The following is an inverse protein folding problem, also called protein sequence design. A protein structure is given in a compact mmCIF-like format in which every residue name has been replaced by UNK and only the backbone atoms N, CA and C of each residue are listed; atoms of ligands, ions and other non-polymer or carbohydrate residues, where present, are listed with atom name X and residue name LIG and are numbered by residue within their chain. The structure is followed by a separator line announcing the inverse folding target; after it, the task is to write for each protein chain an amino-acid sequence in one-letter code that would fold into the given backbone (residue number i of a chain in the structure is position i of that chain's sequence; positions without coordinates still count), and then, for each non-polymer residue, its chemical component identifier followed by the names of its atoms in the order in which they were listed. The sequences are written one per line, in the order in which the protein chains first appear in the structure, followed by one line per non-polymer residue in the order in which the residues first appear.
data_IF_770914709740
#
_entry.id   IF_770914709740
#
_cell.length_a   1.000
_cell.length_b   1.000
_cell.length_c   1.000
_cell.angle_alpha   90.00
_cell.angle_beta   90.00
_cell.angle_gamma   90.00
#
_symmetry.space_group_name_H-M   'P 1'
#
loop_
_entity.id
_entity.type
_entity.pdbx_description
1 polymer ?
#
# COMPACT_ATOMS: atom_id res chain seq x y z
N UNK A 1 0.25 -15.82 21.85
CA UNK A 1 -0.24 -13.98 21.23
C UNK A 1 -0.59 -15.15 19.98
N UNK A 2 -1.75 -14.92 19.97
CA UNK A 2 -2.45 -15.09 18.02
C UNK A 2 -1.93 -13.53 17.30
N UNK A 3 -1.22 -13.80 16.22
CA UNK A 3 -1.07 -12.78 15.46
C UNK A 3 -1.48 -13.17 13.94
N UNK A 4 -2.35 -12.42 12.97
CA UNK A 4 -2.61 -12.62 12.15
C UNK A 4 -2.78 -11.11 11.08
N UNK A 5 -2.08 -11.71 9.99
CA UNK A 5 -1.62 -10.58 8.79
C UNK A 5 -3.05 -10.50 8.03
N UNK A 6 -3.86 -9.74 8.25
CA UNK A 6 -4.77 -9.54 6.98
C UNK A 6 -4.47 -8.75 5.82
N UNK A 7 -4.21 -9.11 4.38
CA UNK A 7 -3.83 -8.18 3.55
C UNK A 7 -4.35 -8.68 2.41
N UNK A 8 -4.76 -7.44 1.58
CA UNK A 8 -5.21 -6.91 0.37
C UNK A 8 -4.05 -7.97 -1.00
N UNK A 9 -4.29 -7.76 -2.20
CA UNK A 9 -3.03 -8.47 -3.38
C UNK A 9 -1.48 -7.65 -3.15
N UNK A 10 -0.87 -8.35 -2.93
CA UNK A 10 0.39 -7.56 -3.06
C UNK A 10 1.14 -6.20 -3.79
N UNK A 11 0.23 -5.55 -3.85
CA UNK A 11 0.51 -4.21 -4.15
C UNK A 11 0.18 -3.23 -3.07
N UNK A 12 0.69 -1.86 -3.38
CA UNK A 12 0.25 -0.70 -2.16
C UNK A 12 1.09 -1.01 -1.19
N UNK A 13 -0.11 -0.68 -0.11
CA UNK A 13 0.67 -0.96 1.60
C UNK A 13 0.99 -2.46 1.78
N UNK A 14 -0.12 -3.57 0.97
CA UNK A 14 0.18 -4.66 1.67
C UNK A 14 0.94 -5.46 0.92
N UNK A 15 1.75 -4.68 -0.11
CA UNK A 15 3.19 -5.23 -0.53
C UNK A 15 4.54 -5.01 0.54
N UNK A 16 4.21 -3.82 1.19
CA UNK A 16 5.08 -3.27 1.60
C UNK A 16 5.53 -4.13 2.70
N UNK A 17 3.89 -4.30 3.64
CA UNK A 17 3.99 -4.95 4.68
C UNK A 17 4.58 -6.04 4.64
N UNK A 18 3.77 -7.22 3.33
CA UNK A 18 4.63 -8.53 3.18
C UNK A 18 6.36 -8.63 2.93
N UNK A 19 6.67 -7.76 2.30
CA UNK A 19 8.33 -7.54 1.87
C UNK A 19 8.77 -7.11 3.14
N UNK A 20 8.17 -6.63 4.04
CA UNK A 20 8.82 -6.34 5.35
C UNK A 20 8.80 -7.47 6.04
N UNK A 21 7.76 -8.35 6.33
CA UNK A 21 7.32 -9.33 7.20
C UNK A 21 8.26 -10.46 6.94
N UNK A 22 8.55 -10.89 5.28
CA UNK A 22 9.13 -11.55 4.67
C UNK A 22 10.93 -11.36 5.02
N UNK A 23 11.39 -10.02 4.95
CA UNK A 23 12.61 -9.36 4.98
C UNK A 23 12.58 -9.87 6.89
N UNK A 24 12.13 -9.54 6.97
CA UNK A 24 12.52 -9.31 8.78
C UNK A 24 12.06 -11.43 9.29
N UNK A 25 11.92 -12.11 8.31
CA UNK A 25 12.00 -13.43 8.79
C UNK A 25 10.73 -14.14 9.68
N UNK A 26 9.79 -13.10 9.44
CA UNK A 26 8.43 -13.75 10.47
C UNK A 26 7.90 -14.09 9.42
N UNK A 27 8.10 -14.20 8.20
CA UNK A 27 6.81 -15.25 7.30
C UNK A 27 6.79 -16.77 7.10
N UNK A 28 7.91 -17.16 7.73
CA UNK A 28 8.23 -18.98 7.84
C UNK A 28 8.64 -19.11 9.17
N UNK A 29 9.35 -20.68 9.64
CA UNK A 29 9.50 -20.85 10.94
C UNK A 29 8.54 -20.80 11.98
N UNK A 30 9.33 -21.21 13.44
CA UNK A 30 8.16 -21.02 14.97
C UNK A 30 7.62 -20.24 14.79
N UNK A 31 8.16 -18.76 14.42
CA UNK A 31 7.73 -17.35 15.15
C UNK A 31 7.11 -17.22 13.76
N UNK A 32 6.49 -18.11 12.55
CA UNK A 32 5.96 -17.44 11.41
C UNK A 32 4.76 -16.62 11.90
N UNK A 33 4.18 -15.50 11.50
CA UNK A 33 3.02 -14.44 11.47
C UNK A 33 2.07 -15.22 10.81
N UNK A 34 0.77 -15.61 10.83
CA UNK A 34 -0.16 -16.16 9.92
C UNK A 34 -0.67 -15.29 9.12
N UNK A 35 -0.91 -15.27 7.51
CA UNK A 35 -1.08 -14.52 6.88
C UNK A 35 -2.63 -15.14 6.25
N UNK A 36 -3.90 -13.42 6.23
CA UNK A 36 -4.59 -14.25 5.05
C UNK A 36 -5.37 -13.33 4.28
N UNK A 37 -5.11 -13.50 3.03
CA UNK A 37 -5.50 -12.62 2.00
C UNK A 37 -6.85 -12.25 1.98
N UNK A 38 -7.37 -10.94 1.51
CA UNK A 38 -8.50 -10.88 2.07
C UNK A 38 -9.05 -9.67 0.11
N UNK A 39 -10.35 -9.73 -0.05
CA UNK A 39 -10.10 -9.04 -1.62
C UNK A 39 -10.75 -7.80 -0.67
N UNK A 40 -10.05 -6.69 -1.09
CA UNK A 40 -10.77 -5.54 -0.83
C UNK A 40 -11.69 -4.68 -1.54
N UNK A 41 -11.97 -5.56 -3.11
CA UNK A 41 -12.58 -4.97 -4.04
C UNK A 41 -14.22 -5.99 -3.59
N UNK A 42 -14.02 -6.63 -2.98
CA UNK A 42 -14.93 -7.64 -2.94
C UNK A 42 -16.02 -6.98 -1.26
N UNK A 43 -14.82 -6.02 -0.73
CA UNK A 43 -15.53 -5.28 0.90
C UNK A 43 -15.31 -6.32 1.87
N UNK A 44 -14.32 -6.91 1.75
CA UNK A 44 -13.64 -8.32 3.03
C UNK A 44 -13.43 -7.84 4.43
N UNK A 45 -12.66 -6.20 4.32
CA UNK A 45 -12.27 -5.64 5.53
C UNK A 45 -13.25 -4.98 6.49
N UNK A 46 -14.68 -4.70 5.62
CA UNK A 46 -15.36 -4.38 6.37
C UNK A 46 -16.48 -5.65 6.81
N UNK A 47 -16.35 -6.79 6.44
CA UNK A 47 -17.12 -8.22 6.73
C UNK A 47 -16.70 -9.20 7.59
N UNK A 48 -15.45 -9.71 7.64
CA UNK A 48 -14.80 -10.38 8.16
C UNK A 48 -15.02 -10.23 10.01
N UNK A 49 -15.53 -10.92 10.55
CA UNK A 49 -15.79 -11.34 11.98
C UNK A 49 -14.67 -11.28 12.91
N UNK A 50 -14.26 -10.54 13.77
CA UNK A 50 -12.92 -10.00 14.68
C UNK A 50 -11.72 -9.09 14.02
N UNK A 51 -12.34 -9.11 12.62
CA UNK A 51 -11.54 -7.68 11.86
C UNK A 51 -12.04 -6.51 12.01
N UNK A 52 -13.46 -6.67 11.16
CA UNK A 52 -14.40 -5.19 11.53
C UNK A 52 -14.57 -4.85 13.06
N UNK A 53 -15.03 -5.62 13.98
CA UNK A 53 -14.92 -5.36 15.37
C UNK A 53 -13.71 -4.96 16.22
N UNK A 54 -12.50 -5.30 15.65
CA UNK A 54 -11.28 -4.47 16.39
C UNK A 54 -11.52 -3.38 15.45
N UNK A 55 -11.25 -2.96 14.40
CA UNK A 55 -11.03 -1.78 13.18
C UNK A 55 -12.27 -0.70 13.76
N UNK A 56 -13.48 -1.05 14.48
CA UNK A 56 -14.26 -0.27 14.87
C UNK A 56 -13.61 1.04 16.19
N UNK A 57 -12.98 0.20 16.67
CA UNK A 57 -12.27 1.12 17.44
C UNK A 57 -11.15 1.80 17.10
N UNK A 58 -10.22 1.45 16.03
CA UNK A 58 -9.60 2.17 15.18
C UNK A 58 -9.76 3.91 14.30
N UNK A 59 -9.09 4.62 14.72
CA UNK A 59 -9.33 6.10 13.84
C UNK A 59 -8.90 6.08 12.13
N UNK A 60 -7.96 4.90 12.11
CA UNK A 60 -7.71 4.38 10.69
C UNK A 60 -8.67 3.43 9.54
N UNK A 61 -9.74 3.97 10.03
CA UNK A 61 -10.80 3.23 9.03
C UNK A 61 -10.90 3.43 7.71
N UNK A 62 -10.48 4.25 7.78
CA UNK A 62 -11.20 4.52 5.86
C UNK A 62 -9.58 4.23 5.23
N UNK A 63 -8.93 3.58 5.79
CA UNK A 63 -7.16 3.13 4.87
C UNK A 63 -7.99 1.22 4.50
N UNK A 64 -7.89 1.18 3.18
CA UNK A 64 -8.14 -0.03 2.58
C UNK A 64 -6.40 -1.23 2.44
N UNK A 65 -5.66 -0.83 3.34
CA UNK A 65 -4.45 -1.45 4.23
C UNK A 65 -4.56 -2.63 4.40
N UNK A 66 -3.36 -2.64 4.70
CA UNK A 66 -3.13 -4.26 5.60
C UNK A 66 -3.10 -4.33 6.68
N UNK A 67 -3.60 -4.79 7.87
CA UNK A 67 -4.08 -5.11 9.56
C UNK A 67 -3.75 -6.08 9.96
N UNK A 68 -2.38 -5.62 10.74
CA UNK A 68 -2.19 -6.65 11.49
C UNK A 68 -2.75 -7.15 13.61
N UNK A 69 -3.64 -7.98 13.45
CA UNK A 69 -3.93 -8.57 14.93
C UNK A 69 -3.25 -8.64 15.71
N UNK A 70 -3.49 -8.60 16.64
CA UNK A 70 -2.35 -9.15 17.71
C UNK A 70 -3.26 -9.57 19.05
N UNK A 71 -3.84 -10.46 18.92
CA UNK A 71 -5.02 -10.84 20.63
C UNK A 71 -5.59 -10.40 20.44
N UNK A 72 -6.27 -9.84 19.12
CA UNK A 72 -7.87 -9.35 19.51
C UNK A 72 -7.97 -7.55 18.93
N UNK A 73 -6.45 -7.18 18.89
CA UNK A 73 -6.25 -5.83 18.88
C UNK A 73 -5.62 -5.56 17.36
N UNK A 74 -6.11 -4.60 16.90
CA UNK A 74 -5.65 -4.24 15.62
C UNK A 74 -4.64 -3.39 15.18
N UNK A 75 -3.73 -3.88 14.51
CA UNK A 75 -2.57 -2.65 13.88
C UNK A 75 -3.00 -2.19 12.66
N UNK A 76 -3.09 -0.46 12.55
CA UNK A 76 -2.99 -0.22 10.91
C UNK A 76 -2.12 0.70 10.76
N UNK A 77 -2.20 1.51 9.07
CA UNK A 77 -0.96 1.55 8.88
C UNK A 77 0.74 1.04 8.66
N UNK A 78 0.43 0.51 7.23
CA UNK A 78 1.74 0.43 6.71
C UNK A 78 3.10 0.28 7.12
N UNK A 79 3.24 1.72 7.65
CA UNK A 79 4.53 1.93 8.05
C UNK A 79 4.44 2.03 9.56
N UNK A 80 3.92 2.09 10.27
CA UNK A 80 3.79 1.27 11.61
C UNK A 80 3.77 -0.52 11.25
N UNK A 81 3.32 -0.80 11.05
CA UNK A 81 2.91 -2.34 10.75
C UNK A 81 4.16 -3.14 10.54
N UNK A 82 5.34 -2.21 9.15
CA UNK A 82 6.09 -2.50 9.17
C UNK A 82 7.65 -2.34 9.98
N UNK A 83 7.39 -1.52 11.10
CA UNK A 83 8.32 -0.92 12.15
C UNK A 83 8.10 -1.95 13.07
N UNK A 84 6.64 -2.13 13.29
CA UNK A 84 6.77 -3.42 14.45
C UNK A 84 7.07 -5.44 14.22
N UNK A 85 6.98 -5.20 12.59
CA UNK A 85 7.93 -6.29 12.05
C UNK A 85 9.19 -6.36 12.70
N UNK A 86 9.78 -5.36 12.00
CA UNK A 86 11.05 -4.94 11.91
C UNK A 86 11.74 -5.58 13.48
N UNK A 87 10.73 -4.23 14.35
CA UNK A 87 11.32 -4.02 16.04
C UNK A 87 11.16 -5.88 16.70
N UNK A 88 10.27 -6.19 16.72
CA UNK A 88 9.95 -7.80 17.11
C UNK A 88 11.06 -8.82 16.19
N UNK A 89 11.38 -8.56 14.79
CA UNK A 89 12.53 -9.61 14.60
C UNK A 89 14.62 -8.83 14.92
N UNK A 90 14.08 -7.53 15.31
CA UNK A 90 15.68 -7.20 15.64
C UNK A 90 16.20 -5.95 15.00
N UNK A 91 15.27 -5.26 14.23
CA UNK A 91 15.70 -4.15 13.66
C UNK A 91 16.74 -4.16 12.59
N UNK A 92 16.45 -4.49 11.15
CA UNK A 92 17.51 -3.98 10.59
C UNK A 92 16.85 -3.45 9.15
N UNK A 93 15.55 -2.43 9.25
CA UNK A 93 14.86 -1.71 8.13
C UNK A 93 14.54 -0.49 8.44
N UNK A 94 15.28 -0.27 10.08
CA UNK A 94 15.54 1.22 10.34
C UNK A 94 16.76 1.59 10.82
N UNK A 95 16.67 3.03 10.80
CA UNK A 95 18.28 3.45 10.77
C UNK A 95 18.32 3.74 12.12
N UNK A 96 19.20 3.63 13.22
CA UNK A 96 19.43 3.16 14.35
C UNK A 96 19.87 4.96 14.88
N UNK A 97 20.50 5.67 13.91
CA UNK A 97 20.82 7.06 14.04
C UNK A 97 18.97 7.78 14.19
N UNK A 98 19.15 8.74 15.38
CA UNK A 98 17.87 9.27 15.31
C UNK A 98 17.23 10.08 14.11
N UNK A 99 18.20 11.20 13.75
CA UNK A 99 18.10 11.49 12.53
C UNK A 99 17.77 11.12 11.07
N UNK A 100 18.42 9.65 11.08
CA UNK A 100 18.67 9.03 9.74
C UNK A 100 16.84 8.60 9.98
N UNK A 101 16.80 8.00 11.19
CA UNK A 101 15.39 7.72 11.59
C UNK A 101 14.09 8.32 11.14
N UNK A 102 14.13 9.73 11.73
CA UNK A 102 13.44 10.59 11.47
C UNK A 102 13.55 10.98 9.46
N UNK A 103 14.23 11.09 9.07
CA UNK A 103 14.61 11.38 7.37
C UNK A 103 13.50 9.84 6.79
N UNK A 104 13.58 8.67 6.97
CA UNK A 104 13.21 7.85 7.02
C UNK A 104 11.56 7.87 6.52
N UNK A 105 11.07 8.22 8.28
CA UNK A 105 9.48 8.40 8.37
C UNK A 105 9.34 9.64 7.98
N UNK A 106 9.93 10.60 7.51
CA UNK A 106 9.86 11.74 6.92
C UNK A 106 9.53 11.52 5.04
N UNK A 107 10.30 10.57 4.89
CA UNK A 107 9.87 9.74 3.75
C UNK A 107 8.61 8.91 3.41
N UNK A 108 8.20 8.20 4.21
CA UNK A 108 7.38 7.62 4.22
C UNK A 108 6.26 8.30 4.48
N UNK A 109 5.86 9.25 5.06
CA UNK A 109 4.64 10.21 5.37
C UNK A 109 4.63 11.14 3.97
N UNK A 110 5.49 11.12 3.42
CA UNK A 110 5.29 12.24 2.05
C UNK A 110 4.95 10.94 0.41
N UNK A 111 5.21 9.89 0.58
CA UNK A 111 4.72 8.55 0.22
C UNK A 111 3.60 8.38 0.47
N UNK A 112 3.15 8.05 1.55
CA UNK A 112 1.51 7.86 2.33
C UNK A 112 0.46 9.04 1.81
N UNK A 113 0.99 10.15 2.46
CA UNK A 113 0.17 10.99 2.11
C UNK A 113 -0.18 11.88 0.85
N UNK A 114 0.80 11.59 -0.21
CA UNK A 114 0.55 12.72 -1.23
C UNK A 114 0.46 11.53 -2.51
N UNK A 115 1.91 10.68 -2.39
CA UNK A 115 1.77 9.65 -3.72
C UNK A 115 0.33 8.30 -3.67
N UNK A 116 0.32 8.09 -2.19
CA UNK A 116 -0.62 6.89 -2.50
C UNK A 116 -1.74 7.35 -2.69
N UNK A 117 -2.71 8.02 -2.26
CA UNK A 117 -3.95 8.50 -2.59
C UNK A 117 -3.76 8.69 -4.42
N UNK A 118 -2.87 9.25 -4.58
CA UNK A 118 -2.64 9.50 -6.22
C UNK A 118 -2.70 8.23 -6.91
N UNK A 119 -1.66 7.48 -6.24
CA UNK A 119 -1.81 6.18 -7.32
C UNK A 119 -2.77 5.31 -6.96
N UNK A 120 -3.67 5.30 -5.67
CA UNK A 120 -5.06 4.43 -5.93
C UNK A 120 -5.60 5.24 -7.10
N UNK A 121 -6.08 6.37 -6.67
CA UNK A 121 -7.05 6.75 -7.63
C UNK A 121 -6.55 6.91 -9.19
N UNK A 122 -5.45 6.26 -9.73
CA UNK A 122 -5.07 6.71 -11.28
C UNK A 122 -5.49 4.97 -11.45
N UNK A 123 -4.72 4.09 -10.46
CA UNK A 123 -4.65 2.73 -10.52
C UNK A 123 -6.31 2.24 -10.66
N UNK A 124 -7.48 2.80 -9.51
CA UNK A 124 -8.66 2.56 -9.41
C UNK A 124 -9.38 2.93 -10.91
N UNK A 125 -9.06 4.37 -11.77
CA UNK A 125 -9.50 5.05 -12.84
C UNK A 125 -9.06 3.60 -14.21
N UNK A 126 -8.13 3.28 -13.89
CA UNK A 126 -7.34 2.34 -15.21
C UNK A 126 -8.19 1.36 -15.26
N UNK A 127 -7.91 0.82 -13.87
CA UNK A 127 -7.93 -1.01 -13.51
C UNK A 127 -8.80 -1.57 -12.73
N UNK A 128 -9.90 -0.64 -11.77
CA UNK A 128 -10.36 -1.02 -10.61
C UNK A 128 -11.85 -0.97 -10.76
N UNK A 129 -12.39 0.18 -11.72
CA UNK A 129 -13.83 0.50 -11.83
C UNK A 129 -14.60 -0.59 -12.92
N UNK A 130 -13.81 -0.64 -13.50
CA UNK A 130 -14.71 -1.99 -14.11
C UNK A 130 -15.58 -3.03 -13.68
N UNK A 131 -14.92 -3.71 -12.78
CA UNK A 131 -15.23 -4.70 -11.19
C UNK A 131 -16.52 -4.29 -10.97
N UNK A 132 -16.18 -2.64 -10.39
CA UNK A 132 -17.60 -2.60 -9.70
C UNK A 132 -18.52 -1.67 -10.53
N UNK A 133 -18.83 -1.50 -11.98
CA UNK A 133 -19.30 -0.86 -12.72
C UNK A 133 -19.80 -2.27 -12.93
N UNK A 134 -19.85 -3.85 -13.05
CA UNK A 134 -20.52 -4.70 -13.35
C UNK A 134 -21.24 -5.14 -12.29
N UNK A 135 -21.00 -4.53 -11.32
CA UNK A 135 -21.66 -5.28 -9.91
C UNK A 135 -23.61 -4.94 -10.50
N UNK A 136 -24.70 -5.63 -10.10
CA UNK A 136 -25.68 -5.06 -9.43
C UNK A 136 -26.02 -3.83 -8.71
N UNK A 137 -27.27 -3.28 -8.86
CA UNK A 137 -27.27 -2.66 -8.26
C UNK A 137 -27.48 -2.96 -6.54
N UNK A 138 -28.39 -4.00 -6.07
CA UNK A 138 -28.51 -4.73 -4.63
C UNK A 138 -26.83 -5.11 -4.59
N UNK A 139 -26.20 -5.72 -5.28
CA UNK A 139 -24.87 -6.10 -4.86
C UNK A 139 -24.06 -5.50 -4.52
N UNK A 140 -24.06 -3.99 -5.17
CA UNK A 140 -23.25 -2.95 -4.71
C UNK A 140 -23.73 -2.57 -3.75
N UNK A 141 -24.99 -2.12 -3.98
CA UNK A 141 -25.95 -1.67 -2.45
C UNK A 141 -25.13 -2.70 -1.37
N UNK A 142 -25.50 -3.87 -1.15
CA UNK A 142 -24.78 -4.86 -0.05
C UNK A 142 -23.25 -4.60 0.12
N UNK A 143 -22.27 -4.35 -0.55
CA UNK A 143 -20.99 -3.78 -0.46
C UNK A 143 -20.72 -3.23 0.23
N UNK A 144 -21.39 -1.87 -0.49
CA UNK A 144 -21.21 -0.77 0.82
C UNK A 144 -21.80 -0.34 2.02
N UNK A 145 -23.06 -1.52 2.44
CA UNK A 145 -23.59 -1.24 3.74
C UNK A 145 -22.65 -1.04 4.92
N UNK A 146 -22.18 -1.96 5.01
CA UNK A 146 -21.45 -2.35 5.90
C UNK A 146 -19.96 -1.47 6.50
N UNK A 147 -19.79 -0.53 5.57
CA UNK A 147 -18.79 0.38 5.36
C UNK A 147 -19.29 1.77 6.50
N UNK A 148 -18.35 2.13 7.31
CA UNK A 148 -18.81 3.24 8.20
C UNK A 148 -18.96 4.82 7.81
N UNK A 149 -17.51 4.98 6.89
CA UNK A 149 -17.00 5.99 6.45
C UNK A 149 -17.66 6.73 5.25
N UNK A 150 -18.11 7.54 5.83
CA UNK A 150 -19.43 8.31 4.19
C UNK A 150 -18.70 8.72 2.88
N UNK A 151 -17.29 9.27 3.30
CA UNK A 151 -16.34 9.54 3.01
C UNK A 151 -15.58 8.51 1.44
N UNK A 152 -15.81 7.29 2.20
CA UNK A 152 -14.65 6.48 1.71
C UNK A 152 -16.20 5.78 0.79
N UNK A 153 -17.62 5.42 1.63
CA UNK A 153 -18.62 5.34 0.66
C UNK A 153 -18.72 5.94 -0.43
N UNK A 154 -18.39 7.32 -0.23
CA UNK A 154 -18.94 8.19 -1.95
C UNK A 154 -17.59 7.63 -2.46
N UNK A 155 -16.56 7.61 -2.10
CA UNK A 155 -15.24 6.96 -3.20
C UNK A 155 -15.27 5.82 -3.57
N UNK A 156 -16.21 5.01 -3.62
CA UNK A 156 -16.73 3.28 -3.91
C UNK A 156 -17.87 3.48 -4.92
N UNK A 157 -18.88 5.10 -4.84
CA UNK A 157 -19.70 5.36 -5.35
C UNK A 157 -19.38 5.97 -6.78
N UNK A 158 -18.15 6.70 -6.64
CA UNK A 158 -17.48 7.78 -7.72
C UNK A 158 -16.87 6.62 -8.71
N UNK A 159 -16.07 5.49 -8.12
CA UNK A 159 -15.18 4.85 -8.58
C UNK A 159 -16.46 3.73 -9.90
N UNK A 160 -17.28 3.16 -8.91
CA UNK A 160 -18.94 2.27 -9.69
C UNK A 160 -18.88 3.42 -10.65
N UNK A 161 -19.26 4.73 -10.54
CA UNK A 161 -20.40 5.49 -11.95
C UNK A 161 -18.95 5.69 -12.95
N UNK A 162 -17.42 5.91 -12.50
CA UNK A 162 -16.56 6.33 -13.01
C UNK A 162 -16.30 8.08 -13.38
N UNK A 163 -16.89 8.02 -12.08
CA UNK A 163 -16.94 9.83 -11.38
C UNK A 163 -15.47 10.43 -11.30
N UNK A 164 -14.57 10.23 -12.15
CA UNK A 164 -13.03 10.54 -12.19
C UNK A 164 -12.83 11.95 -12.33
N UNK A 165 -12.94 12.96 -11.61
CA UNK A 165 -12.78 14.66 -11.96
C UNK A 165 -11.33 14.57 -12.60
N UNK A 166 -11.32 15.48 -13.76
CA UNK A 166 -9.94 15.83 -14.92
C UNK A 166 -9.05 16.35 -13.85
N UNK A 167 -9.83 17.44 -13.02
CA UNK A 167 -8.43 18.12 -11.79
C UNK A 167 -7.79 17.17 -10.95
N UNK A 168 -8.53 16.26 -10.55
CA UNK A 168 -8.06 14.96 -9.71
C UNK A 168 -7.22 14.16 -10.39
N UNK A 169 -7.73 13.48 -11.60
CA UNK A 169 -6.35 12.99 -12.28
C UNK A 169 -5.68 14.01 -12.88
N UNK A 170 -5.25 15.26 -12.79
CA UNK A 170 -4.01 15.74 -13.64
C UNK A 170 -3.18 16.26 -11.94
N UNK A 171 -3.78 16.71 -10.96
CA UNK A 171 -2.86 16.18 -9.63
C UNK A 171 -2.81 15.00 -9.23
N UNK A 172 -2.96 13.67 -9.17
CA UNK A 172 -2.58 12.63 -8.95
C UNK A 172 -1.06 12.25 -10.14
N UNK A 173 -1.41 12.50 -11.30
CA UNK A 173 -0.48 12.52 -11.86
C UNK A 173 0.54 12.91 -12.01
N UNK A 174 0.67 14.25 -11.34
CA UNK A 174 1.61 15.33 -10.92
C UNK A 174 2.19 14.82 -9.95
N UNK A 175 1.43 14.55 -8.74
CA UNK A 175 1.74 13.50 -7.37
C UNK A 175 2.82 12.50 -7.89
N UNK A 176 2.54 11.59 -8.63
CA UNK A 176 3.01 10.35 -8.91
C UNK A 176 4.60 10.92 -9.39
N UNK A 177 4.82 11.49 -10.44
CA UNK A 177 5.63 12.25 -10.97
C UNK A 177 6.24 12.36 -10.16
N UNK A 178 5.88 13.66 -8.96
CA UNK A 178 6.71 14.28 -8.09
C UNK A 178 7.71 13.07 -7.37
N UNK A 179 6.96 12.15 -6.54
CA UNK A 179 7.72 10.94 -5.86
C UNK A 179 8.72 10.27 -7.22
N UNK A 180 8.64 10.19 -8.29
CA UNK A 180 9.33 9.35 -9.00
C UNK A 180 10.22 10.12 -9.22
N UNK A 181 10.23 11.50 -9.35
CA UNK A 181 11.37 12.70 -9.47
C UNK A 181 12.37 12.53 -7.88
N UNK A 182 11.39 12.89 -7.16
CA UNK A 182 11.75 12.13 -5.01
C UNK A 182 12.80 11.17 -4.98
N UNK A 183 12.40 10.58 -5.92
CA UNK A 183 13.20 9.17 -5.98
C UNK A 183 15.01 8.97 -6.48
N UNK A 184 14.23 9.64 -7.72
CA UNK A 184 15.65 9.58 -9.08
C UNK A 184 16.76 10.88 -8.17
N UNK A 185 16.51 11.77 -8.01
CA UNK A 185 17.44 12.54 -7.20
C UNK A 185 17.65 11.97 -5.51
N UNK A 186 17.17 11.35 -5.06
CA UNK A 186 17.61 10.42 -3.63
C UNK A 186 18.60 9.64 -4.35
N UNK A 187 18.63 9.04 -5.46
CA UNK A 187 19.63 8.00 -5.66
C UNK A 187 20.66 8.26 -6.96
N UNK A 188 21.02 9.86 -6.89
CA UNK A 188 21.86 10.23 -8.18
C UNK A 188 23.72 10.30 -7.42
N UNK A 189 23.46 10.12 -6.13
CA UNK A 189 24.85 9.64 -5.81
C UNK A 189 25.08 8.61 -5.66
N UNK A 190 24.04 7.58 -6.40
CA UNK A 190 24.58 5.96 -6.89
C UNK A 190 24.50 5.43 -5.57
N UNK A 191 23.69 5.33 -4.52
CA UNK A 191 23.22 4.85 -3.42
C UNK A 191 22.60 3.28 -3.72
N UNK A 192 22.42 2.32 -3.53
CA UNK A 192 21.33 1.06 -3.81
C UNK A 192 19.87 1.68 -3.38
N UNK A 193 19.78 2.12 -1.97
CA UNK A 193 18.47 1.98 -1.38
C UNK A 193 18.76 3.44 -0.87
N UNK A 194 17.31 3.94 -0.54
CA UNK A 194 16.69 5.14 -0.26
C UNK A 194 17.17 5.73 0.83
N UNK A 195 17.34 4.87 1.83
CA UNK A 195 17.96 5.58 3.39
C UNK A 195 19.45 5.10 2.75
N UNK A 196 20.22 4.68 2.24
CA UNK A 196 21.54 3.92 2.21
C UNK A 196 21.28 2.58 2.42
N UNK A 197 21.35 2.13 3.47
CA UNK A 197 20.73 1.16 3.79
C UNK A 197 19.57 0.60 3.02
N UNK A 198 18.86 -0.81 2.96
CA UNK A 198 17.48 -0.94 2.58
C UNK A 198 16.69 -0.88 3.89
N UNK A 199 15.58 -0.24 3.44
CA UNK A 199 14.35 0.22 4.80
C UNK A 199 13.35 0.29 4.64
N UNK A 200 12.51 0.27 5.57
CA UNK A 200 10.70 0.67 5.50
C UNK A 200 10.87 1.14 4.26
N UNK A 201 11.62 2.62 3.84
CA UNK A 201 11.21 3.69 3.13
C UNK A 201 11.63 2.73 1.57
N UNK A 202 12.04 1.82 1.25
CA UNK A 202 11.84 1.29 0.15
C UNK A 202 10.97 0.30 -0.19
N UNK A 203 10.80 -0.27 0.46
CA UNK A 203 8.91 -0.97 0.32
C UNK A 203 7.84 0.02 0.27
N UNK A 204 7.77 0.67 1.27
CA UNK A 204 6.30 1.67 1.08
C UNK A 204 6.31 2.35 -0.23
N UNK A 205 7.69 3.01 -0.60
CA UNK A 205 7.68 3.36 -1.78
C UNK A 205 7.42 2.44 -3.16
N UNK A 206 8.06 1.58 -3.63
CA UNK A 206 7.74 0.19 -4.10
C UNK A 206 6.50 -0.02 -4.61
N UNK A 207 5.93 -0.55 -3.08
CA UNK A 207 4.26 -1.40 -2.98
C UNK A 207 3.42 0.26 -4.23
N UNK A 208 3.75 1.45 -4.27
CA UNK A 208 3.00 2.55 -4.55
C UNK A 208 3.33 2.77 -6.04
N UNK A 209 4.74 2.60 -6.07
CA UNK A 209 4.88 2.90 -7.88
C UNK A 209 4.93 1.44 -8.99
N UNK A 210 5.02 0.75 -8.13
CA UNK A 210 5.23 -0.47 -9.16
C UNK A 210 4.31 -0.96 -9.71
N UNK A 211 3.15 -0.79 -9.54
CA UNK A 211 1.53 -0.16 -10.67
C UNK A 211 1.74 0.86 -11.47
N UNK A 212 2.17 2.08 -11.18
CA UNK A 212 2.65 3.06 -11.93
C UNK A 212 2.80 3.44 -13.14
N UNK A 213 4.19 2.63 -13.21
CA UNK A 213 5.11 1.99 -14.58
C UNK A 213 4.08 1.91 -15.55
N UNK A 214 2.75 1.13 -15.51
CA UNK A 214 2.32 0.86 -16.73
C UNK A 214 1.16 2.11 -17.37
N UNK A 215 0.62 2.36 -15.89
CA UNK A 215 -0.56 3.80 -15.69
C UNK A 215 0.36 4.85 -16.53
N UNK A 216 1.16 5.09 -16.04
CA UNK A 216 2.17 6.52 -15.91
C UNK A 216 3.10 6.53 -16.51
N UNK A 217 3.69 5.40 -17.58
CA UNK A 217 5.00 5.29 -18.06
C UNK A 217 5.83 6.88 -18.40
N UNK A 218 5.29 7.76 -18.44
CA UNK A 218 5.83 9.37 -18.91
C UNK A 218 6.86 9.69 -17.75
N UNK A 219 6.00 9.24 -16.87
CA UNK A 219 6.91 9.59 -15.49
C UNK A 219 8.03 8.86 -15.07
N UNK A 220 7.91 7.94 -15.46
CA UNK A 220 9.47 6.57 -15.71
C UNK A 220 10.34 6.97 -16.75
N UNK A 221 9.80 7.94 -17.30
CA UNK A 221 10.91 8.08 -18.78
C UNK A 221 11.87 8.85 -18.24
N UNK A 222 13.22 8.25 -18.67
CA UNK A 222 15.05 9.28 -18.27
C UNK A 222 14.80 9.32 -17.12
N UNK A 223 14.61 8.55 -16.30
CA UNK A 223 14.85 7.94 -14.58
C UNK A 223 15.81 6.75 -14.10
N UNK A 224 16.96 6.76 -14.80
CA UNK A 224 17.75 5.59 -14.61
C UNK A 224 17.84 4.85 -13.51
N UNK A 225 18.08 5.74 -12.53
CA UNK A 225 18.05 5.82 -11.14
C UNK A 225 16.78 4.70 -10.68
N UNK A 226 16.15 5.49 -10.79
CA UNK A 226 14.63 5.01 -10.72
C UNK A 226 14.73 3.46 -11.33
N UNK A 227 14.59 3.54 -12.10
CA UNK A 227 14.89 2.08 -12.64
C UNK A 227 15.46 0.66 -12.30
N UNK A 228 16.60 1.36 -12.40
CA UNK A 228 17.42 0.90 -11.52
C UNK A 228 17.12 0.04 -10.48
N UNK A 229 16.51 1.51 -9.42
CA UNK A 229 16.09 0.79 -8.15
C UNK A 229 14.83 0.24 -7.73
N UNK A 230 13.50 -0.03 -8.65
CA UNK A 230 12.64 -0.23 -8.99
C UNK A 230 13.28 -1.97 -9.28
N UNK A 231 14.16 -2.10 -10.25
CA UNK A 231 14.24 -3.69 -10.27
C UNK A 231 15.18 -4.16 -9.54
N UNK A 232 15.77 -3.77 -8.54
CA UNK A 232 16.84 -3.99 -7.54
C UNK A 232 15.55 -4.32 -6.56
N UNK A 233 14.98 -3.65 -6.25
CA UNK A 233 13.68 -3.90 -4.74
C UNK A 233 12.66 -5.38 -5.08
N UNK A 234 12.15 -5.19 -6.63
CA UNK A 234 11.80 -6.27 -7.39
C UNK A 234 12.46 -7.34 -7.31
N UNK A 235 13.72 -7.85 -7.38
CA UNK A 235 14.47 -8.96 -7.63
C UNK A 235 15.14 -9.31 -6.04
N UNK A 236 14.34 -8.48 -4.72
CA UNK A 236 14.39 -8.66 -3.60
C UNK A 236 13.66 -10.23 -3.17
N UNK A 237 14.56 -11.49 -2.83
CA UNK A 237 13.59 -12.30 -1.71
C UNK A 237 12.47 -11.76 -1.17
N UNK A 238 12.35 -11.33 -0.42
CA UNK A 238 11.17 -10.92 0.12
C UNK A 238 10.28 -10.38 -0.63
N UNK A 239 10.29 -9.12 -1.43
CA UNK A 239 9.56 -8.89 -2.29
C UNK A 239 8.69 -9.77 -3.35
N UNK A 240 9.91 -10.93 -3.64
CA UNK A 240 9.47 -12.47 -4.34
C UNK A 240 8.36 -12.87 -3.85
N UNK A 241 8.87 -13.22 -1.85
CA UNK A 241 8.50 -13.68 -1.64
C UNK A 241 6.82 -13.19 -1.56
N UNK A 242 6.66 -11.95 -0.95
CA UNK A 242 5.30 -11.01 -1.36
C UNK A 242 4.45 -11.31 -2.54
N UNK A 243 5.21 -11.22 -3.91
CA UNK A 243 4.60 -11.21 -4.60
C UNK A 243 4.16 -12.29 -5.12
N UNK A 244 4.79 -13.37 -4.90
CA UNK A 244 3.89 -14.96 -4.80
C UNK A 244 2.67 -15.00 -3.89
N UNK A 245 2.25 -14.57 -3.18
CA UNK A 245 1.37 -14.26 -2.38
C UNK A 245 -0.14 -13.83 -3.32
N UNK A 246 0.15 -13.34 -4.54
CA UNK A 246 -1.18 -12.93 -5.25
C UNK A 246 -2.41 -13.88 -5.84
N UNK A 247 -3.30 -13.43 -5.49
CA UNK A 247 -4.10 -14.56 -6.37
C UNK A 247 -4.81 -14.15 -7.43
N UNK A 248 -4.34 -13.15 -8.03
CA UNK A 248 -4.57 -13.18 -9.30
C UNK A 248 -3.90 -13.03 -9.63
N UNK A 249 -2.45 -12.99 -9.82
CA UNK A 249 -1.21 -13.01 -10.90
C UNK A 249 -1.15 -11.83 -11.21
N UNK A 250 -1.68 -10.46 -10.90
CA UNK A 250 -1.54 -9.52 -11.27
C UNK A 250 -1.71 -8.64 -10.43
N UNK A 251 -0.86 -8.74 -9.11
CA UNK A 251 -0.37 -7.48 -8.19
C UNK A 251 -1.19 -5.91 -8.87
N UNK A 252 0.30 -5.77 -9.46
CA UNK A 252 0.23 -4.32 -9.95
C UNK A 252 -0.82 -3.97 -10.61
N UNK A 253 -2.19 -4.81 -10.73
CA UNK A 253 -3.35 -4.33 -11.26
C UNK A 253 -4.11 -4.20 -10.71
N UNK A 254 -4.74 -4.62 -9.04
CA UNK A 254 -4.91 -4.77 -8.23
C UNK A 254 -5.14 -3.43 -6.90
N UNK A 255 -6.31 -2.75 -7.41
CA UNK A 255 -6.63 -1.54 -6.38
C UNK A 255 -7.86 -1.80 -6.20
N UNK A 256 -8.14 -1.14 -4.87
CA UNK A 256 -9.08 -0.68 -3.97
C UNK A 256 -8.90 0.84 -3.61
N UNK A 257 -11.00 1.40 -3.69
CA UNK A 257 -10.56 2.46 -2.93
C UNK A 257 -9.78 2.86 -1.54
N UNK A 258 -9.17 3.94 -1.67
CA UNK A 258 -8.35 4.07 -0.51
C UNK A 258 -8.26 5.61 -0.11
N UNK A 259 -7.23 6.33 1.14
CA UNK A 259 -7.69 7.57 1.03
C UNK A 259 -8.11 8.60 0.19
N UNK A 260 -8.40 9.74 0.72
CA UNK A 260 -8.90 10.96 -0.26
C UNK A 260 -7.67 11.75 -0.25
N UNK A 261 -7.78 11.89 -1.68
CA UNK A 261 -6.39 12.32 -2.90
C UNK A 261 -5.93 13.63 -2.20
N UNK A 262 -6.94 14.27 -1.26
CA UNK A 262 -6.74 16.24 -0.96
C UNK A 262 -6.55 15.99 0.73
N UNK A 263 -6.27 14.60 1.14
CA UNK A 263 -6.43 15.10 2.69
C UNK A 263 -5.39 15.85 3.37
N UNK A 264 -4.34 15.96 1.99
CA UNK A 264 -3.02 16.49 2.98
C UNK A 264 -2.58 17.86 1.90
N UNK A 265 -3.24 18.43 1.09
CA UNK A 265 -3.47 18.80 -0.06
C UNK A 265 -2.37 19.52 -1.16
#
# INVERSE_FOLDING_TARGET
MATILYHGEPNGPSLAVLAALAESGLDTGPNAIACRAIDLLAGDRHRIAGLTETLALDFAVEGEGPVLVIDGEAMTESVFVAQYLDEVAGGALQPRDAYAHWQMLMWCRRITERCAPAAAFLGLRAQGADRLAAMSDDDFATLVAPIVSEDLKQRWHDTRTGAFPDAADTDSRAKVAGAVDMVEAQLVDGRDWLMGPLSIADFETYGWLMGMVAILPEAFADRPHTAAWLARVRARPSVQSALARSATGRPEAAWAPGPEINRWG
#
